data_IF_837164033859
#
_entry.id   IF_837164033859
#
_cell.length_a   1.000
_cell.length_b   1.000
_cell.length_c   1.000
_cell.angle_alpha   90.00
_cell.angle_beta   90.00
_cell.angle_gamma   90.00
#
_symmetry.space_group_name_H-M   'P 1'
#
loop_
_entity.id
_entity.type
_entity.pdbx_description
1 polymer ?
#
# COMPACT_ATOMS: atom_id res chain seq x y z
N UNK A 1 -15.94 16.22 3.99
CA UNK A 1 -16.33 15.29 4.42
C UNK A 1 -15.18 14.26 4.36
N UNK A 2 -14.76 14.03 3.06
CA UNK A 2 -14.31 12.82 3.05
C UNK A 2 -12.37 12.78 3.67
N UNK A 3 -11.98 13.72 3.27
CA UNK A 3 -10.57 14.42 3.70
C UNK A 3 -10.72 14.27 5.68
N UNK A 4 -11.46 14.66 6.02
CA UNK A 4 -12.17 14.66 7.61
C UNK A 4 -12.41 13.52 8.10
N UNK A 5 -12.80 12.40 7.31
CA UNK A 5 -13.12 10.93 7.71
C UNK A 5 -11.40 10.13 7.78
N UNK A 6 -11.09 10.64 6.92
CA UNK A 6 -9.75 10.38 6.68
C UNK A 6 -8.55 10.87 7.73
N UNK A 7 -8.58 11.96 7.95
CA UNK A 7 -7.76 12.38 8.65
C UNK A 7 -8.20 12.01 10.25
N UNK A 8 -9.61 11.81 10.84
CA UNK A 8 -9.90 10.92 12.03
C UNK A 8 -9.66 9.63 12.06
N UNK A 9 -9.33 8.82 11.15
CA UNK A 9 -9.31 7.62 10.75
C UNK A 9 -7.71 7.61 10.80
N UNK A 10 -6.67 8.10 10.41
CA UNK A 10 -5.24 8.22 10.64
C UNK A 10 -4.94 8.42 12.20
N UNK A 11 -5.86 9.61 12.69
CA UNK A 11 -5.34 9.99 13.88
C UNK A 11 -6.02 8.74 15.46
N UNK A 12 -6.60 8.02 15.15
CA UNK A 12 -7.10 7.18 15.70
C UNK A 12 -6.47 6.17 15.68
N UNK A 13 -5.89 5.54 14.36
CA UNK A 13 -4.94 4.37 13.88
C UNK A 13 -3.53 5.29 14.79
N UNK A 14 -3.34 5.98 14.93
CA UNK A 14 -1.44 6.62 15.73
C UNK A 14 -2.09 6.58 16.75
N UNK A 15 -2.64 7.22 17.89
CA UNK A 15 -3.48 7.33 18.80
C UNK A 15 -3.51 5.19 19.65
N UNK A 16 -3.84 4.53 19.22
CA UNK A 16 -3.85 3.53 19.19
C UNK A 16 -2.92 1.94 19.83
N UNK A 17 -1.52 3.13 19.19
CA UNK A 17 -0.52 2.13 19.18
C UNK A 17 0.13 2.28 20.14
N UNK A 18 -0.07 0.79 21.19
CA UNK A 18 -0.01 0.96 22.10
C UNK A 18 1.12 -0.41 21.84
N UNK A 19 2.51 0.17 23.21
CA UNK A 19 3.57 -1.35 22.62
C UNK A 19 3.27 -2.41 22.99
N UNK A 20 2.18 -2.78 24.35
CA UNK A 20 2.25 -3.83 24.84
C UNK A 20 1.59 -4.56 24.46
N UNK A 21 0.24 -4.70 23.87
CA UNK A 21 -0.74 -5.24 22.74
C UNK A 21 -0.11 -5.38 21.39
N UNK A 22 0.78 -5.86 21.63
CA UNK A 22 1.06 -6.37 19.90
C UNK A 22 0.24 -7.67 19.27
N UNK A 23 -0.34 -7.17 18.23
CA UNK A 23 -0.79 -8.32 17.34
C UNK A 23 0.73 -9.11 17.17
N UNK A 24 0.95 -9.96 17.85
CA UNK A 24 2.25 -10.90 17.14
C UNK A 24 1.63 -12.16 16.69
N UNK A 25 0.54 -12.82 16.82
CA UNK A 25 -0.27 -13.87 16.14
C UNK A 25 -0.21 -13.45 14.58
N UNK A 26 -0.67 -12.08 14.37
CA UNK A 26 -1.04 -11.33 12.97
C UNK A 26 0.02 -11.03 12.77
N UNK A 27 1.53 -10.55 13.07
CA UNK A 27 2.42 -10.44 12.23
C UNK A 27 3.12 -11.69 11.71
N UNK A 28 2.96 -12.69 12.42
CA UNK A 28 3.04 -13.88 11.90
C UNK A 28 2.56 -14.32 10.83
N UNK A 29 1.35 -14.37 10.64
CA UNK A 29 0.82 -14.42 9.84
C UNK A 29 1.55 -14.03 8.54
N UNK A 30 1.26 -12.78 8.80
CA UNK A 30 1.23 -11.75 7.72
C UNK A 30 2.81 -12.16 7.11
N UNK A 31 4.18 -12.25 7.88
CA UNK A 31 5.39 -13.09 7.44
C UNK A 31 5.34 -14.23 6.86
N UNK A 32 4.16 -14.74 7.48
CA UNK A 32 4.53 -16.38 6.61
C UNK A 32 3.52 -16.23 4.90
N UNK A 33 2.86 -15.13 5.53
CA UNK A 33 2.15 -14.82 3.91
C UNK A 33 3.14 -14.21 2.83
N UNK A 34 3.37 -13.47 3.55
CA UNK A 34 4.99 -12.92 2.26
C UNK A 34 6.12 -13.78 2.16
N UNK A 35 5.98 -15.29 3.03
CA UNK A 35 7.16 -16.15 2.27
C UNK A 35 6.47 -16.72 1.51
N UNK A 36 5.16 -17.18 1.35
CA UNK A 36 4.59 -18.03 0.88
C UNK A 36 4.13 -17.35 -0.34
N UNK A 37 4.35 -16.22 -0.49
CA UNK A 37 4.06 -15.22 -2.28
C UNK A 37 5.40 -15.48 -2.77
N UNK A 38 6.64 -15.00 -2.00
CA UNK A 38 7.86 -15.07 -2.63
C UNK A 38 8.18 -16.84 -3.06
N UNK A 39 8.22 -17.77 -2.32
CA UNK A 39 8.18 -18.86 -2.54
C UNK A 39 7.29 -19.65 -3.52
N UNK A 40 5.91 -18.70 -3.66
CA UNK A 40 5.00 -19.31 -4.90
C UNK A 40 4.93 -18.28 -6.35
N UNK A 41 6.23 -17.64 -5.93
CA UNK A 41 6.22 -16.40 -7.68
C UNK A 41 5.20 -15.86 -7.89
N UNK A 42 4.08 -15.62 -6.90
CA UNK A 42 2.97 -15.13 -7.18
C UNK A 42 2.09 -15.32 -7.87
N UNK A 43 2.37 -16.95 -8.51
CA UNK A 43 1.67 -17.22 -9.36
C UNK A 43 -0.15 -16.47 -9.34
N UNK A 44 -0.56 -16.51 -8.49
CA UNK A 44 -2.07 -15.66 -8.37
C UNK A 44 -1.57 -14.32 -8.69
N UNK A 45 -1.30 -13.29 -9.02
CA UNK A 45 -0.64 -12.54 -9.46
C UNK A 45 -0.95 -12.17 -10.85
N UNK A 46 -2.50 -12.49 -11.12
CA UNK A 46 -2.94 -12.13 -12.86
C UNK A 46 -2.98 -11.39 -13.73
N UNK A 47 -3.91 -10.41 -12.77
CA UNK A 47 -4.77 -9.30 -12.57
C UNK A 47 -4.75 -8.42 -12.18
N UNK A 48 -4.40 -6.85 -12.23
CA UNK A 48 -4.49 -5.78 -11.43
C UNK A 48 -5.76 -5.76 -10.96
N UNK A 49 -6.69 -5.74 -11.25
CA UNK A 49 -8.31 -5.41 -11.08
C UNK A 49 -9.07 -6.30 -10.21
N UNK A 50 -8.34 -7.70 -10.09
CA UNK A 50 -8.63 -8.21 -9.34
C UNK A 50 -7.84 -9.28 -7.91
N UNK A 51 -7.32 -8.03 -7.40
CA UNK A 51 -6.47 -7.93 -6.09
C UNK A 51 -7.56 -7.26 -5.19
N UNK A 52 -8.71 -7.53 -5.01
CA UNK A 52 -9.48 -7.05 -3.87
C UNK A 52 -9.40 -8.28 -2.66
N UNK A 53 -9.03 -9.38 -3.13
CA UNK A 53 -8.81 -9.97 -1.47
C UNK A 53 -7.87 -9.87 -0.64
N UNK A 54 -8.05 -9.73 0.66
CA UNK A 54 -7.00 -9.17 1.51
C UNK A 54 -5.91 -10.35 1.91
N UNK A 55 -4.73 -10.28 2.27
CA UNK A 55 -3.80 -11.20 2.95
C UNK A 55 -4.43 -11.95 4.11
N UNK A 56 -4.91 -11.25 5.12
CA UNK A 56 -5.36 -11.57 6.35
C UNK A 56 -6.99 -10.76 6.09
N UNK A 57 -8.33 -11.32 6.99
CA UNK A 57 -9.24 -10.90 8.05
C UNK A 57 -8.54 -9.98 9.06
N UNK A 58 -8.72 -8.76 8.90
CA UNK A 58 -7.86 -7.37 10.10
C UNK A 58 -9.00 -7.90 11.37
N UNK A 59 -10.53 -8.24 11.08
CA UNK A 59 -11.05 -8.08 12.08
C UNK A 59 -11.28 -9.62 13.12
N UNK A 60 -10.65 -10.64 12.54
CA UNK A 60 -10.50 -11.69 14.03
C UNK A 60 -9.26 -11.91 14.84
N UNK A 61 -8.45 -10.62 14.18
CA UNK A 61 -7.13 -10.37 15.08
C UNK A 61 -7.61 -9.03 15.97
N UNK A 62 -8.89 -8.41 16.26
CA UNK A 62 -9.50 -7.19 16.88
C UNK A 62 -9.17 -5.97 16.26
N UNK A 63 -8.92 -5.69 14.63
CA UNK A 63 -8.84 -4.77 14.13
C UNK A 63 -10.22 -4.29 13.56
N UNK A 64 -11.24 -3.85 13.71
CA UNK A 64 -12.41 -3.72 13.33
C UNK A 64 -12.60 -2.53 12.04
N UNK A 65 -11.82 -1.25 12.53
CA UNK A 65 -11.11 -0.65 11.63
C UNK A 65 -10.72 -1.22 9.94
N UNK A 66 -10.19 -2.36 9.87
CA UNK A 66 -9.73 -2.70 9.15
C UNK A 66 -8.00 -1.72 8.28
N UNK A 67 -7.65 -1.54 8.97
CA UNK A 67 -6.53 -0.34 8.74
C UNK A 67 -5.24 -1.14 9.30
N UNK A 68 -4.16 -1.62 8.36
CA UNK A 68 -3.06 -1.97 8.22
C UNK A 68 -1.91 -1.12 9.01
N UNK A 69 -1.88 0.84 8.34
CA UNK A 69 -0.98 0.95 8.08
C UNK A 69 -1.38 2.86 7.55
N UNK A 70 -0.93 3.51 8.12
CA UNK A 70 -0.81 5.06 7.85
C UNK A 70 0.40 5.68 6.61
N UNK A 71 0.03 5.46 5.47
CA UNK A 71 0.71 6.62 4.56
C UNK A 71 1.22 7.80 4.48
N UNK A 72 2.67 7.86 4.11
CA UNK A 72 2.78 9.34 4.76
C UNK A 72 3.70 9.49 3.15
N UNK A 73 3.12 10.65 2.23
CA UNK A 73 3.93 11.40 1.31
C UNK A 73 4.09 13.32 1.13
N UNK A 74 5.37 13.87 1.45
CA UNK A 74 5.47 14.88 1.85
C UNK A 74 5.55 15.76 0.38
N UNK A 75 5.70 15.31 -0.50
CA UNK A 75 6.05 15.68 -1.65
C UNK A 75 4.57 15.55 -2.33
N UNK A 76 3.34 14.82 -2.18
CA UNK A 76 2.37 15.08 -2.67
C UNK A 76 1.34 15.95 -1.27
N UNK A 77 2.16 16.18 -0.75
CA UNK A 77 0.87 16.46 0.47
C UNK A 77 0.53 15.38 1.45
N UNK A 78 0.58 14.33 1.44
CA UNK A 78 -0.47 13.29 1.37
C UNK A 78 -0.39 12.42 2.95
N UNK A 79 -1.27 12.11 3.95
CA UNK A 79 -1.58 11.48 4.74
C UNK A 79 -2.35 10.89 4.51
N UNK A 80 -2.60 9.77 4.43
CA UNK A 80 -4.04 8.44 4.14
C UNK A 80 -3.55 7.14 4.41
N UNK A 81 -5.00 6.76 5.56
CA UNK A 81 -5.17 5.41 5.79
C UNK A 81 -5.27 4.08 5.29
N UNK A 82 -4.40 3.44 5.24
CA UNK A 82 -4.10 1.95 4.40
C UNK A 82 -4.52 0.85 4.94
N UNK A 83 -5.78 0.14 3.96
CA UNK A 83 -6.28 -1.36 4.46
C UNK A 83 -5.30 -2.18 3.43
N UNK A 84 -6.03 -3.60 3.75
CA UNK A 84 -5.66 -4.89 3.24
C UNK A 84 -6.73 -5.02 1.98
N UNK A 85 -6.48 -5.44 0.82
CA UNK A 85 -7.26 -5.66 0.05
C UNK A 85 -7.72 -4.47 -0.60
N UNK A 86 -7.93 -4.76 -2.43
CA UNK A 86 -8.13 -3.61 -2.74
C UNK A 86 -9.82 -3.38 -3.67
N UNK A 87 -10.32 -3.70 -2.12
CA UNK A 87 -11.91 -4.02 -2.47
C UNK A 87 -12.30 -1.90 -2.51
N UNK A 88 -13.74 -1.66 -3.50
CA UNK A 88 -14.20 -0.71 -3.61
C UNK A 88 -14.19 -0.13 -2.40
N UNK A 89 -14.91 -0.36 -1.00
CA UNK A 89 -14.48 0.25 0.02
C UNK A 89 -13.62 0.97 0.22
N UNK A 90 -12.87 -0.12 0.26
CA UNK A 90 -11.25 0.40 0.88
C UNK A 90 -10.59 1.49 0.26
N UNK A 91 -10.63 1.24 -1.29
CA UNK A 91 -10.46 2.59 -2.35
C UNK A 91 -11.28 3.82 -1.82
N UNK A 92 -12.34 3.82 -1.70
CA UNK A 92 -13.23 4.55 -1.34
C UNK A 92 -12.70 5.54 0.10
N UNK A 93 -12.38 4.87 1.03
CA UNK A 93 -11.95 4.93 2.12
C UNK A 93 -10.49 5.39 2.77
N UNK A 94 -9.48 5.28 1.36
CA UNK A 94 -7.84 5.47 1.98
C UNK A 94 -7.30 4.90 0.41
N UNK A 95 -6.23 4.23 0.60
CA UNK A 95 -5.50 3.84 0.11
C UNK A 95 -5.45 2.11 0.38
N UNK A 96 -4.90 1.52 -0.20
CA UNK A 96 -5.44 -0.01 -0.56
C UNK A 96 -4.25 -0.88 -0.93
N UNK A 97 -3.46 -1.95 0.12
CA UNK A 97 -2.41 -2.72 -0.48
C UNK A 97 -3.57 -3.96 -1.49
N UNK A 98 -2.81 -4.13 -2.36
CA UNK A 98 -3.56 -4.96 -3.29
C UNK A 98 -3.27 -6.32 -2.68
N UNK A 99 -4.54 -7.04 -3.26
CA UNK A 99 -3.64 -8.73 -2.92
C UNK A 99 -3.21 -9.45 -3.67
N UNK A 100 -2.56 -10.54 -3.33
CA UNK A 100 -1.31 -11.03 -3.79
C UNK A 100 -0.05 -10.58 -4.09
N UNK A 101 0.42 -9.37 -3.50
CA UNK A 101 1.24 -8.52 -3.11
C UNK A 101 2.03 -8.26 -1.90
N UNK A 102 2.78 -8.31 -1.20
CA UNK A 102 3.73 -8.32 -0.22
C UNK A 102 2.90 -7.45 0.60
N UNK A 103 2.80 -7.29 2.12
CA UNK A 103 2.01 -7.04 3.64
C UNK A 103 2.93 -6.12 3.30
N UNK A 104 2.54 -4.86 4.23
CA UNK A 104 3.02 -3.52 4.52
C UNK A 104 3.99 -3.70 5.65
N UNK A 105 4.79 -4.80 6.10
CA UNK A 105 6.40 -5.24 7.00
C UNK A 105 7.37 -4.71 6.63
N UNK A 106 7.92 -4.71 5.25
CA UNK A 106 8.93 -4.80 5.08
C UNK A 106 9.32 -6.33 4.90
N UNK A 107 10.78 -6.41 4.28
CA UNK A 107 11.86 -7.67 4.55
C UNK A 107 12.36 -7.92 2.97
N UNK A 108 13.36 -8.63 3.18
CA UNK A 108 13.89 -9.06 1.82
C UNK A 108 13.29 -9.65 0.99
N UNK A 109 13.06 -9.94 -0.24
CA UNK A 109 11.85 -10.19 -1.44
C UNK A 109 10.82 -9.75 -1.09
N UNK A 110 10.51 -8.37 -0.91
CA UNK A 110 9.12 -8.22 -0.59
C UNK A 110 8.73 -7.00 -1.39
N UNK A 111 7.64 -6.93 -1.91
CA UNK A 111 7.01 -5.89 -2.72
C UNK A 111 5.30 -5.44 -1.97
N UNK A 112 5.51 -4.09 -1.61
CA UNK A 112 4.27 -4.12 -0.64
C UNK A 112 3.48 -2.96 -2.19
N UNK A 113 2.42 -3.81 -3.01
CA UNK A 113 1.57 -2.56 -3.38
C UNK A 113 0.67 -1.95 -2.72
N UNK A 114 0.69 -0.55 -3.21
CA UNK A 114 -0.73 0.23 -2.97
C UNK A 114 -1.56 1.01 -3.59
N UNK A 115 -2.33 0.69 -3.85
CA UNK A 115 -3.25 1.49 -4.63
C UNK A 115 -4.21 2.88 -3.92
N UNK A 116 -4.63 3.72 -4.56
CA UNK A 116 -4.95 4.59 -4.61
C UNK A 116 -5.81 5.14 -6.19
N UNK A 117 -7.12 5.91 -5.90
CA UNK A 117 -7.66 6.84 -6.71
C UNK A 117 -7.19 7.49 -7.06
N UNK A 118 -6.65 8.47 -8.35
CA UNK A 118 -6.18 9.56 -9.04
C UNK A 118 -7.55 10.53 -9.24
N UNK A 119 -7.72 10.74 -7.84
CA UNK A 119 -8.70 11.68 -7.36
C UNK A 119 -10.06 11.38 -7.75
N UNK A 120 -11.15 10.98 -6.77
CA UNK A 120 -12.52 10.80 -6.41
C UNK A 120 -13.26 11.59 -5.79
N UNK A 121 -14.79 11.69 -6.41
CA UNK A 121 -15.78 12.47 -5.45
C UNK A 121 -15.27 13.57 -5.34
N UNK A 122 -14.51 14.95 -5.74
CA UNK A 122 -13.48 16.32 -5.25
C UNK A 122 -12.85 15.79 -3.85
N UNK A 123 -12.15 14.24 -4.05
CA UNK A 123 -10.94 14.09 -3.01
C UNK A 123 -9.43 13.95 -3.59
N UNK A 124 -8.20 13.94 -3.28
CA UNK A 124 -7.08 14.22 -4.27
C UNK A 124 -6.16 12.44 -4.11
N UNK A 125 -6.51 11.69 -3.29
CA UNK A 125 -5.59 10.30 -3.54
C UNK A 125 -4.58 10.74 -3.75
N UNK A 126 -4.67 10.00 -5.02
CA UNK A 126 -3.18 9.96 -5.42
C UNK A 126 -3.07 11.15 -6.56
N UNK A 127 -3.92 11.54 -6.90
CA UNK A 127 -4.09 12.48 -8.24
C UNK A 127 -3.05 13.59 -8.60
N UNK A 128 -2.35 13.64 -7.37
CA UNK A 128 -0.97 14.73 -7.69
C UNK A 128 0.59 13.60 -7.24
N UNK A 129 0.13 12.33 -7.68
CA UNK A 129 1.45 11.59 -7.63
C UNK A 129 2.55 11.48 -8.34
N UNK A 130 2.21 12.36 -9.82
CA UNK A 130 3.35 12.76 -10.57
C UNK A 130 3.96 14.16 -9.98
N UNK A 131 3.61 14.80 -8.67
CA UNK A 131 5.03 15.65 -7.99
C UNK A 131 6.07 14.62 -7.80
N UNK A 132 6.02 13.32 -7.43
CA UNK A 132 6.70 12.51 -7.03
C UNK A 132 8.37 12.31 -7.80
N UNK A 133 9.26 12.66 -7.29
CA UNK A 133 11.03 12.50 -8.12
C UNK A 133 11.51 11.43 -7.35
N UNK A 134 12.47 10.35 -8.01
CA UNK A 134 13.50 9.62 -7.71
C UNK A 134 14.20 10.72 -6.52
N UNK A 135 14.22 9.90 -5.12
CA UNK A 135 14.60 10.66 -4.37
C UNK A 135 14.15 11.26 -2.97
N UNK A 136 12.43 11.52 -3.35
CA UNK A 136 11.19 11.36 -2.48
C UNK A 136 11.18 10.84 -1.76
N UNK A 137 10.88 10.90 -0.55
CA UNK A 137 10.52 9.68 0.76
C UNK A 137 9.27 9.77 0.70
N UNK A 138 9.37 8.43 1.13
CA UNK A 138 7.70 7.77 1.44
C UNK A 138 7.96 6.85 2.72
N UNK A 139 7.15 7.46 3.70
CA UNK A 139 6.80 6.81 4.90
C UNK A 139 5.97 5.56 5.26
N UNK A 140 5.72 4.10 5.76
CA UNK A 140 4.36 3.74 6.32
C UNK A 140 4.76 3.40 7.40
N UNK A 141 3.69 3.64 8.36
CA UNK A 141 3.58 3.08 10.01
C UNK A 141 2.50 2.38 10.31
N UNK A 142 3.13 1.30 10.24
CA UNK A 142 2.38 -0.04 10.56
C UNK A 142 1.70 -0.25 12.13
N UNK A 143 1.52 -1.21 12.41
CA UNK A 143 1.21 -1.80 13.96
C UNK A 143 2.13 -1.82 14.42
N UNK A 144 3.45 -1.87 14.30
CA UNK A 144 4.39 -2.43 14.88
C UNK A 144 5.54 -1.57 15.01
N UNK A 145 5.91 -0.54 13.48
CA UNK A 145 7.22 -0.10 13.34
C UNK A 145 6.81 1.58 11.97
N UNK A 146 7.46 2.39 11.93
CA UNK A 146 8.07 3.15 10.89
C UNK A 146 8.74 2.66 9.85
N UNK A 147 8.33 2.57 9.01
CA UNK A 147 9.19 2.04 8.13
C UNK A 147 9.61 2.95 6.57
N UNK A 148 10.26 3.56 6.10
CA UNK A 148 10.49 4.80 5.59
C UNK A 148 11.86 4.32 4.16
N UNK A 149 11.08 4.70 3.40
CA UNK A 149 11.36 4.47 1.66
C UNK A 149 11.68 5.64 0.57
N UNK A 150 12.30 5.33 0.03
CA UNK A 150 12.90 6.40 -0.94
C UNK A 150 12.64 6.08 -2.48
N UNK A 151 11.78 6.90 -3.30
CA UNK A 151 11.41 6.86 -4.59
C UNK A 151 13.16 6.32 -5.08
N UNK A 152 12.44 5.34 -5.89
CA UNK A 152 13.96 4.78 -6.92
C UNK A 152 13.97 4.81 -8.12
N UNK A 153 12.54 4.40 -8.95
CA UNK A 153 12.12 4.72 -10.30
C UNK A 153 10.23 4.67 -10.45
N UNK A 154 9.99 5.58 -11.40
CA UNK A 154 8.46 5.88 -12.34
C UNK A 154 8.31 5.43 -13.33
N UNK A 155 7.58 5.04 -13.57
CA UNK A 155 7.14 3.68 -15.29
C UNK A 155 5.18 4.15 -15.19
N UNK A 156 5.26 4.22 -16.64
CA UNK A 156 3.48 4.11 -17.17
C UNK A 156 3.65 2.70 -17.62
N UNK A 157 2.84 2.20 -16.98
CA UNK A 157 2.96 0.34 -17.19
C UNK A 157 1.46 0.48 -17.88
N UNK A 158 1.48 -0.73 -18.62
CA UNK A 158 -0.46 -1.35 -19.25
C UNK A 158 -1.13 -2.03 -18.43
N UNK A 159 -2.50 -1.96 -17.77
CA UNK A 159 -3.41 -2.84 -16.51
C UNK A 159 -2.44 -4.62 -17.07
N UNK A 160 -2.46 -4.80 -17.99
CA UNK A 160 -1.76 -6.53 -17.73
C UNK A 160 -0.48 -6.72 -17.87
N UNK A 161 0.06 -5.56 -17.51
CA UNK A 161 1.90 -5.47 -17.14
C UNK A 161 1.91 -6.21 -15.52
N UNK A 162 1.72 -7.61 -15.40
CA UNK A 162 1.86 -7.69 -13.79
C UNK A 162 3.48 -8.34 -13.08
N UNK A 163 3.81 -8.22 -13.81
CA UNK A 163 5.21 -8.75 -13.74
C UNK A 163 6.01 -7.32 -13.21
N UNK A 164 5.57 -6.28 -13.63
CA UNK A 164 6.09 -4.59 -13.41
C UNK A 164 6.20 -4.50 -11.64
N UNK A 165 5.00 -5.24 -11.03
CA UNK A 165 4.84 -5.08 -9.87
C UNK A 165 5.02 -6.43 -9.01
N UNK A 166 5.54 -7.13 -9.19
CA UNK A 166 6.36 -8.45 -8.41
C UNK A 166 7.24 -8.27 -7.56
N UNK A 167 7.33 -9.27 -6.64
CA UNK A 167 8.63 -9.23 -6.02
C UNK A 167 9.68 -9.39 -7.04
N UNK A 168 11.10 -8.27 -6.69
CA UNK A 168 12.09 -8.21 -7.02
C UNK A 168 13.13 -9.37 -5.94
N UNK A 169 13.67 -10.27 -6.19
CA UNK A 169 14.86 -11.01 -4.80
C UNK A 169 15.99 -9.91 -4.65
N UNK A 170 15.77 -10.01 -3.14
CA UNK A 170 16.93 -9.28 -2.81
C UNK A 170 16.70 -7.90 -2.25
N UNK A 171 15.24 -7.06 -2.88
CA UNK A 171 15.02 -5.77 -2.79
C UNK A 171 13.76 -6.09 -1.61
N UNK A 172 13.75 -4.88 -1.33
CA UNK A 172 12.68 -4.22 0.01
C UNK A 172 11.86 -2.80 -0.95
N UNK A 173 10.84 -3.76 -1.26
CA UNK A 173 10.01 -2.62 -2.04
C UNK A 173 9.06 -2.11 -1.76
N UNK A 174 8.02 -0.81 -1.70
CA UNK A 174 6.96 -0.49 -1.38
C UNK A 174 6.65 0.25 -3.02
N UNK A 175 5.38 -0.07 -3.59
CA UNK A 175 4.85 0.83 -4.65
C UNK A 175 3.85 1.32 -4.80
N UNK A 176 3.75 2.33 -5.26
CA UNK A 176 2.54 3.04 -5.65
C UNK A 176 2.10 2.72 -6.73
N UNK A 177 0.39 2.85 -6.86
CA UNK A 177 -0.29 2.49 -7.90
C UNK A 177 -1.25 3.43 -8.49
N UNK A 178 -1.54 3.55 -9.29
CA UNK A 178 -3.31 4.87 -9.85
C UNK A 178 -3.13 4.49 -11.27
N UNK A 179 -4.47 5.25 -11.74
CA UNK A 179 -4.89 5.31 -13.09
C UNK A 179 -4.25 6.22 -13.56
N UNK A 180 -3.76 6.19 -14.76
CA UNK A 180 -3.67 6.97 -15.67
C UNK A 180 -3.75 6.95 -17.45
N UNK A 181 -3.62 7.96 -17.83
CA UNK A 181 -3.56 9.27 -17.25
C UNK A 181 -4.83 10.51 -16.30
N UNK A 182 -4.53 11.07 -15.90
CA UNK A 182 -5.47 11.45 -14.63
C UNK A 182 -7.13 11.57 -15.66
N UNK A 183 -8.36 11.40 -15.26
CA UNK A 183 -9.72 11.00 -15.46
C UNK A 183 -9.74 10.32 -17.07
N UNK A 184 -8.57 9.27 -16.94
CA UNK A 184 -8.87 8.63 -18.57
C UNK A 184 -9.40 6.98 -18.39
N UNK A 185 -10.03 7.26 -17.52
CA UNK A 185 -10.87 5.69 -17.47
C UNK A 185 -9.96 4.67 -17.10
N UNK A 186 -8.53 4.56 -16.31
CA UNK A 186 -7.81 4.09 -15.95
C UNK A 186 -7.13 2.99 -17.28
N UNK A 187 -6.96 3.64 -18.32
CA UNK A 187 -6.43 2.91 -19.71
C UNK A 187 -4.60 2.71 -19.48
N UNK A 188 -4.19 3.32 -18.78
CA UNK A 188 -2.80 2.48 -18.08
C UNK A 188 -2.78 2.58 -16.15
N UNK A 189 -1.68 2.66 -16.14
CA UNK A 189 -0.98 2.54 -14.54
C UNK A 189 -0.19 3.42 -14.27
N UNK A 190 -0.10 4.88 -13.04
CA UNK A 190 1.25 5.39 -13.23
C UNK A 190 2.13 4.53 -12.11
N UNK A 191 3.40 3.92 -11.89
CA UNK A 191 3.65 3.30 -10.83
C UNK A 191 5.04 4.25 -10.82
N UNK A 192 5.25 4.16 -8.74
CA UNK A 192 6.06 4.28 -8.00
C UNK A 192 7.01 3.62 -7.43
N UNK A 193 8.18 3.13 -7.93
CA UNK A 193 8.94 2.16 -6.95
C UNK A 193 9.75 2.86 -6.18
N UNK A 194 9.21 2.52 -4.66
CA UNK A 194 10.20 2.80 -3.42
C UNK A 194 10.74 1.84 -3.23
N UNK A 195 12.25 2.20 -2.44
CA UNK A 195 13.26 0.69 -1.74
C UNK A 195 13.54 1.64 -0.45
N UNK A 196 13.57 0.41 0.53
CA UNK A 196 13.67 0.71 1.82
C UNK A 196 14.88 1.19 2.23
N UNK A 197 14.83 2.26 2.93
CA UNK A 197 15.87 2.89 3.92
C UNK A 197 16.05 2.29 4.97
N UNK A 198 17.73 1.61 5.05
CA UNK A 198 17.92 0.73 6.03
C UNK A 198 18.40 1.97 7.14
N UNK A 199 18.10 1.47 8.26
CA UNK A 199 18.94 2.65 9.37
C UNK A 199 20.13 2.39 9.24
#
# INVERSE_FOLDING_TARGET
>A
RLQANTDEAVQSFLEEQKPEQQHTELLAALQEYNRQLYAEKQCNLTDLEACEEPAADLTTYGIEDEIIGVLEIPAMELTMPVYLGASDAHLTAGAAVLGNTSVPIGGDSTNCVIAGHRGWRGADYFRHIDRLAVGDTVTLTNLWETLTYTVADIQIIQPHEVDKIKIQQGRDLLTLITCHPYASGGKQRYVVYCERVMP
#
